data_IF_516519766265
#
_entry.id   IF_516519766265
#
_cell.length_a   1.000
_cell.length_b   1.000
_cell.length_c   1.000
_cell.angle_alpha   90.00
_cell.angle_beta   90.00
_cell.angle_gamma   90.00
#
_symmetry.space_group_name_H-M   'P 1'
#
loop_
_entity.id
_entity.type
_entity.pdbx_description
1 polymer ?
#
# COMPACT_ATOMS: atom_id res chain seq x y z
N UNK A 1 -12.79 5.32 -8.68
CA UNK A 1 -12.01 5.33 -7.41
C UNK A 1 -11.16 4.14 -6.99
N UNK A 2 -10.73 3.06 -8.01
CA UNK A 2 -10.42 2.06 -7.56
C UNK A 2 -8.54 2.17 -7.36
N UNK A 3 -8.08 2.77 -7.98
CA UNK A 3 -6.64 3.27 -7.45
C UNK A 3 -6.54 4.34 -6.49
N UNK A 4 -7.12 4.63 -6.11
CA UNK A 4 -6.91 5.66 -4.70
C UNK A 4 -7.28 4.95 -3.75
N UNK A 5 -8.49 4.11 -3.73
CA UNK A 5 -8.65 2.85 -2.46
C UNK A 5 -7.40 2.13 -2.54
N UNK A 6 -6.86 1.66 -3.62
CA UNK A 6 -5.95 0.67 -3.40
C UNK A 6 -4.56 1.21 -2.96
N UNK A 7 -4.46 2.98 -3.09
CA UNK A 7 -2.95 3.72 -2.64
C UNK A 7 -3.40 4.05 -1.09
N UNK A 8 -4.50 3.44 -0.61
CA UNK A 8 -5.21 3.77 0.80
C UNK A 8 -4.47 2.79 1.85
N UNK A 9 -4.46 1.83 1.13
CA UNK A 9 -5.06 -0.03 1.23
C UNK A 9 -3.13 -0.49 1.63
N UNK A 10 -2.26 -0.07 0.43
CA UNK A 10 -0.55 0.11 0.40
C UNK A 10 -0.06 0.65 1.50
N UNK A 11 -0.50 2.43 1.65
CA UNK A 11 0.04 3.09 2.99
C UNK A 11 -0.90 2.48 4.21
N UNK A 12 -1.38 1.85 4.36
CA UNK A 12 -1.66 1.16 5.75
C UNK A 12 -0.98 0.10 5.72
N UNK A 13 -1.05 -0.82 4.73
CA UNK A 13 -0.34 -1.80 4.97
C UNK A 13 0.99 -1.73 4.97
N UNK A 14 1.96 -1.28 4.69
CA UNK A 14 3.73 -0.64 4.89
C UNK A 14 3.88 -0.34 6.28
N UNK A 15 3.21 0.65 7.18
CA UNK A 15 3.95 0.36 8.22
C UNK A 15 3.39 -1.13 9.26
N UNK A 16 2.29 -1.75 9.05
CA UNK A 16 1.81 -2.72 9.89
C UNK A 16 3.12 -3.94 9.12
N UNK A 17 3.34 -4.14 7.93
CA UNK A 17 4.81 -4.98 7.77
C UNK A 17 5.93 -4.51 8.47
N UNK A 18 6.31 -3.61 8.28
CA UNK A 18 7.65 -2.72 9.38
C UNK A 18 7.25 -3.00 10.44
N UNK A 19 6.35 -3.05 11.33
CA UNK A 19 5.92 -3.53 12.45
C UNK A 19 6.17 -5.18 12.66
N UNK A 20 5.25 -5.81 12.06
CA UNK A 20 5.62 -7.12 12.23
C UNK A 20 7.43 -7.17 11.79
N UNK A 21 8.21 -6.79 10.87
CA UNK A 21 9.47 -6.65 11.14
C UNK A 21 10.47 -6.56 12.35
N UNK A 22 9.89 -5.46 12.86
CA UNK A 22 10.28 -4.58 13.92
C UNK A 22 10.13 -6.21 15.17
N UNK A 23 8.90 -6.58 15.37
CA UNK A 23 8.63 -7.64 16.58
C UNK A 23 9.32 -9.16 15.76
N UNK A 24 9.98 -9.19 14.63
CA UNK A 24 10.28 -10.58 14.31
C UNK A 24 12.28 -10.03 14.56
N UNK A 25 12.38 -9.11 14.60
CA UNK A 25 14.01 -8.48 15.17
C UNK A 25 14.34 -8.83 16.52
N UNK A 26 13.13 -8.19 16.90
CA UNK A 26 13.11 -7.72 18.30
C UNK A 26 13.45 -9.36 19.23
N UNK A 27 12.60 -10.41 18.35
CA UNK A 27 12.23 -11.73 18.99
C UNK A 27 13.55 -12.56 19.04
N UNK A 28 14.16 -12.58 17.62
CA UNK A 28 15.77 -12.83 17.33
C UNK A 28 16.62 -12.15 18.22
N UNK A 29 16.23 -10.99 18.51
CA UNK A 29 17.88 -10.52 19.37
C UNK A 29 17.68 -11.01 20.78
N UNK A 30 15.96 -11.13 21.59
CA UNK A 30 16.06 -11.40 22.34
C UNK A 30 16.50 -13.11 22.71
N UNK A 31 16.11 -14.01 21.98
CA UNK A 31 16.48 -15.37 21.58
C UNK A 31 18.01 -15.34 21.45
N UNK A 32 18.81 -14.65 21.08
CA UNK A 32 20.44 -14.27 20.93
C UNK A 32 20.94 -14.41 22.24
N UNK A 33 20.10 -13.33 23.05
CA UNK A 33 20.61 -12.95 24.69
C UNK A 33 19.92 -13.75 25.34
N UNK A 34 19.08 -15.04 25.26
CA UNK A 34 18.86 -16.38 26.44
C UNK A 34 17.84 -15.45 27.30
N UNK A 35 17.18 -14.38 27.06
CA UNK A 35 16.64 -13.56 28.04
C UNK A 35 14.83 -13.53 27.67
N UNK A 36 14.27 -14.47 28.61
CA UNK A 36 12.49 -14.78 28.57
C UNK A 36 11.74 -13.31 28.07
N UNK A 37 11.07 -13.65 27.14
CA UNK A 37 10.43 -12.34 26.83
C UNK A 37 8.58 -12.34 27.33
N UNK A 38 8.70 -11.32 28.22
CA UNK A 38 7.37 -11.50 28.95
C UNK A 38 6.69 -10.21 27.86
N UNK A 39 5.52 -10.41 27.62
CA UNK A 39 4.81 -9.89 26.97
C UNK A 39 3.46 -9.81 27.35
N UNK A 40 2.64 -8.88 27.01
CA UNK A 40 0.92 -9.16 27.27
C UNK A 40 0.43 -8.85 26.20
N UNK A 41 -0.09 -10.17 26.13
CA UNK A 41 -1.14 -10.60 24.81
C UNK A 41 -2.38 -10.07 24.64
N UNK A 42 -3.12 -9.71 24.24
CA UNK A 42 -4.33 -9.63 23.60
C UNK A 42 -5.02 -11.12 23.71
N UNK A 43 -6.05 -11.37 24.13
CA UNK A 43 -6.86 -12.60 24.25
C UNK A 43 -8.21 -11.68 23.55
N UNK A 44 -8.79 -10.97 23.62
CA UNK A 44 -9.96 -10.24 23.23
C UNK A 44 -9.86 -8.48 23.71
N UNK A 45 -10.62 -8.27 22.97
CA UNK A 45 -10.89 -6.64 22.88
C UNK A 45 -10.87 -5.96 24.13
N UNK A 46 -9.36 -5.31 24.24
CA UNK A 46 -9.42 -4.88 25.75
C UNK A 46 -8.88 -5.84 27.09
N UNK A 47 -8.61 -7.15 26.72
CA UNK A 47 -8.75 -8.27 27.57
C UNK A 47 -7.34 -8.65 27.47
N UNK A 48 -6.28 -8.36 28.36
CA UNK A 48 -4.88 -8.60 28.20
C UNK A 48 -4.17 -9.66 29.45
N UNK A 49 -3.53 -10.48 28.93
CA UNK A 49 -2.75 -11.41 29.92
C UNK A 49 -1.39 -11.76 29.88
N UNK A 50 -0.21 -11.50 30.53
CA UNK A 50 1.10 -11.55 30.77
C UNK A 50 1.52 -12.77 30.38
N UNK A 51 1.88 -13.22 29.71
CA UNK A 51 2.98 -14.39 29.32
C UNK A 51 4.27 -14.10 29.31
N UNK A 52 4.92 -15.06 29.22
CA UNK A 52 6.47 -15.83 29.10
C UNK A 52 6.82 -16.01 27.96
N UNK A 53 7.38 -15.90 27.26
CA UNK A 53 7.04 -16.52 25.53
C UNK A 53 8.71 -17.49 26.02
N UNK A 54 8.84 -18.80 26.00
CA UNK A 54 9.99 -19.47 25.61
C UNK A 54 10.77 -19.69 24.43
N UNK A 55 11.91 -19.38 24.51
CA UNK A 55 13.08 -19.64 23.74
C UNK A 55 12.15 -20.18 22.16
N UNK A 56 11.68 -19.26 20.94
CA UNK A 56 11.30 -20.48 19.77
C UNK A 56 12.01 -20.00 18.66
N UNK A 57 12.64 -20.69 17.79
CA UNK A 57 13.08 -20.62 16.52
C UNK A 57 11.99 -19.94 15.18
N UNK A 58 10.95 -20.30 15.80
CA UNK A 58 9.59 -20.00 14.44
C UNK A 58 8.60 -18.85 14.81
N UNK A 59 7.87 -18.76 13.89
CA UNK A 59 6.79 -17.42 13.83
C UNK A 59 5.46 -18.40 12.60
N UNK A 60 4.50 -18.03 13.28
CA UNK A 60 3.56 -18.19 12.50
C UNK A 60 2.85 -17.09 12.10
N UNK A 61 3.29 -16.99 10.66
CA UNK A 61 2.34 -15.85 9.54
C UNK A 61 1.24 -16.37 8.85
N UNK A 62 0.75 -15.34 9.25
CA UNK A 62 -1.08 -15.41 8.22
C UNK A 62 -1.05 -15.03 6.74
N UNK A 63 -1.09 -15.75 5.96
CA UNK A 63 -0.80 -15.39 4.53
C UNK A 63 -2.18 -14.95 3.38
N UNK A 64 -3.59 -15.01 4.43
CA UNK A 64 -4.74 -14.80 3.90
C UNK A 64 -5.53 -15.93 3.51
N UNK A 65 -6.94 -15.83 2.78
CA UNK A 65 -7.33 -17.00 2.69
C UNK A 65 -7.42 -18.42 3.20
N UNK A 66 -8.03 -17.82 4.92
CA UNK A 66 -7.49 -18.61 6.42
C UNK A 66 -6.33 -19.88 6.14
N UNK A 67 -5.30 -19.50 5.43
CA UNK A 67 -4.37 -20.04 5.55
C UNK A 67 -3.19 -19.08 6.66
N UNK A 68 -2.54 -20.13 7.57
CA UNK A 68 -1.19 -20.03 8.39
C UNK A 68 -0.23 -21.01 8.03
N UNK A 69 0.62 -19.99 8.40
CA UNK A 69 1.94 -21.43 7.75
C UNK A 69 3.34 -20.75 8.79
N UNK A 70 4.09 -21.89 9.28
CA UNK A 70 5.00 -21.32 10.59
C UNK A 70 6.39 -21.94 9.37
N UNK A 71 7.10 -20.39 9.87
CA UNK A 71 8.22 -20.15 9.29
C UNK A 71 9.66 -19.96 10.23
N UNK A 72 10.25 -20.66 10.02
CA UNK A 72 11.73 -20.19 10.88
C UNK A 72 11.58 -18.37 10.93
N UNK A 73 12.50 -17.78 12.00
CA UNK A 73 12.55 -16.43 12.02
C UNK A 73 13.30 -15.58 10.96
N UNK A 74 14.18 -16.44 10.38
CA UNK A 74 15.11 -15.84 8.80
C UNK A 74 14.17 -16.02 7.55
N UNK A 75 13.33 -17.23 7.33
CA UNK A 75 12.47 -17.31 6.52
C UNK A 75 11.00 -15.90 6.57
N UNK A 76 10.83 -16.02 7.67
CA UNK A 76 9.91 -14.94 8.16
C UNK A 76 10.52 -13.23 7.55
N UNK A 77 11.75 -13.35 8.16
CA UNK A 77 12.30 -11.82 7.94
C UNK A 77 12.51 -11.74 6.32
N UNK A 78 12.81 -12.72 5.36
CA UNK A 78 13.28 -12.48 3.93
C UNK A 78 11.68 -12.46 3.40
N UNK A 79 10.99 -13.26 3.75
CA UNK A 79 9.54 -12.95 3.22
C UNK A 79 8.90 -11.65 3.39
N UNK A 80 9.18 -11.18 4.32
CA UNK A 80 8.67 -9.71 5.08
C UNK A 80 9.30 -8.33 4.50
N UNK A 81 10.84 -8.91 4.25
CA UNK A 81 11.34 -7.79 3.31
C UNK A 81 10.89 -7.54 1.80
N UNK A 82 10.80 -9.13 1.72
CA UNK A 82 10.35 -9.23 -0.16
C UNK A 82 8.92 -8.67 -0.23
N UNK A 83 8.03 -8.84 0.70
CA UNK A 83 6.51 -8.68 0.68
C UNK A 83 6.95 -6.59 0.82
N UNK A 84 7.39 -6.06 1.69
CA UNK A 84 7.73 -4.71 1.77
C UNK A 84 8.12 -4.21 0.82
N UNK A 85 9.12 -4.82 -0.04
CA UNK A 85 9.63 -3.77 -1.60
C UNK A 85 8.65 -3.96 -2.77
N UNK A 86 8.07 -5.13 -2.62
CA UNK A 86 7.08 -5.49 -3.87
C UNK A 86 5.65 -4.39 -3.60
N UNK A 87 5.06 -4.41 -2.05
CA UNK A 87 4.67 -3.11 -1.86
C UNK A 87 4.58 -1.97 -1.57
N UNK A 88 6.49 -1.24 -1.34
CA UNK A 88 6.81 -0.26 -2.02
C UNK A 88 6.53 0.00 -3.59
N UNK A 89 7.38 -0.51 -3.99
CA UNK A 89 7.50 -0.60 -5.66
C UNK A 89 6.17 -0.69 -6.41
N UNK A 90 5.01 -1.09 -5.60
CA UNK A 90 3.26 -1.27 -6.37
C UNK A 90 2.95 -0.06 -6.20
N UNK A 91 3.35 0.38 -4.54
CA UNK A 91 3.03 1.96 -4.33
C UNK A 91 3.21 2.98 -5.13
N UNK A 92 4.86 2.94 -5.40
CA UNK A 92 5.28 3.69 -6.43
C UNK A 92 4.93 4.21 -8.07
N UNK A 93 4.51 3.01 -8.67
CA UNK A 93 4.04 2.42 -9.54
C UNK A 93 2.49 3.19 -9.71
N UNK A 94 1.61 2.82 -8.64
CA UNK A 94 0.63 3.46 -8.53
C UNK A 94 0.10 5.07 -8.65
N UNK A 95 1.45 5.55 -7.92
CA UNK A 95 1.03 6.93 -7.58
C UNK A 95 2.33 7.78 -8.83
N UNK A 96 2.75 6.90 -9.60
CA UNK A 96 2.79 7.47 -10.91
C UNK A 96 1.58 7.56 -11.62
N UNK A 97 0.91 6.48 -12.06
CA UNK A 97 -0.50 5.97 -12.93
C UNK A 97 -1.54 6.46 -12.62
N UNK A 98 -1.44 7.65 -11.14
CA UNK A 98 -2.19 8.51 -10.76
C UNK A 98 -2.06 9.93 -10.89
N UNK A 99 -0.69 10.09 -11.56
CA UNK A 99 -0.20 11.53 -11.71
C UNK A 99 -0.34 11.70 -13.14
N UNK A 100 -0.17 10.34 -14.06
CA UNK A 100 -0.58 10.30 -15.37
C UNK A 100 -1.82 10.30 -15.91
N UNK A 101 -3.04 10.06 -15.11
CA UNK A 101 -4.52 10.17 -15.37
C UNK A 101 -4.62 11.56 -15.14
N UNK A 102 -3.99 12.38 -14.40
CA UNK A 102 -4.32 13.95 -14.17
C UNK A 102 -3.83 14.45 -14.62
N UNK A 103 -2.80 14.42 -15.13
CA UNK A 103 -2.46 15.33 -16.65
C UNK A 103 -3.30 14.96 -17.75
N UNK A 104 -3.75 13.79 -18.07
CA UNK A 104 -4.23 13.04 -19.16
C UNK A 104 -5.91 13.98 -18.56
N UNK A 105 -6.29 14.51 -17.51
CA UNK A 105 -7.50 14.83 -17.47
C UNK A 105 -7.13 15.95 -18.19
N UNK A 106 -6.12 16.71 -17.52
CA UNK A 106 -6.03 17.97 -17.71
C UNK A 106 -5.71 18.42 -19.34
N UNK A 107 -5.15 17.68 -20.23
CA UNK A 107 -5.00 17.98 -21.54
C UNK A 107 -5.84 17.48 -22.36
N UNK A 108 -6.67 16.47 -21.66
CA UNK A 108 -8.53 16.38 -22.50
C UNK A 108 -9.28 17.43 -22.24
N UNK A 109 -9.05 18.15 -21.32
CA UNK A 109 -10.58 19.33 -20.98
C UNK A 109 -9.86 20.52 -22.00
N UNK A 110 -8.22 20.73 -21.72
CA UNK A 110 -7.69 21.57 -22.89
C UNK A 110 -8.19 21.82 -24.16
N UNK A 111 -7.92 20.12 -24.18
CA UNK A 111 -8.13 19.73 -25.90
C UNK A 111 -9.46 20.16 -26.00
N UNK A 112 -10.88 19.51 -25.30
CA UNK A 112 -12.09 20.11 -25.56
C UNK A 112 -12.42 21.42 -25.67
N UNK A 113 -12.00 22.57 -24.55
CA UNK A 113 -12.24 23.84 -24.88
C UNK A 113 -11.52 23.83 -26.51
N UNK A 114 -10.74 23.90 -27.02
CA UNK A 114 -9.41 24.13 -27.84
C UNK A 114 -10.93 23.93 -28.93
N UNK A 115 -10.67 22.83 -29.12
CA UNK A 115 -11.89 21.77 -30.56
C UNK A 115 -13.50 22.86 -30.28
N UNK A 116 -13.86 23.11 -28.91
CA UNK A 116 -15.27 23.89 -28.98
C UNK A 116 -14.78 25.14 -29.11
N UNK A 117 -13.77 26.09 -29.15
CA UNK A 117 -13.77 27.28 -29.13
C UNK A 117 -13.69 27.35 -30.88
N UNK A 118 -12.77 26.39 -31.37
CA UNK A 118 -12.83 26.57 -33.00
C UNK A 118 -14.18 26.30 -33.85
N UNK A 119 -14.55 25.47 -33.00
CA UNK A 119 -16.62 25.20 -33.95
C UNK A 119 -16.86 26.10 -33.36
N UNK A 120 -17.14 27.19 -32.67
CA UNK A 120 -17.54 28.58 -32.34
C UNK A 120 -16.98 29.34 -33.27
N UNK A 121 -15.96 29.76 -33.28
CA UNK A 121 -15.63 30.41 -34.79
C UNK A 121 -15.40 30.19 -36.14
N UNK A 122 -15.53 28.59 -36.32
CA UNK A 122 -16.33 28.05 -37.57
C UNK A 122 -17.19 28.35 -38.14
N UNK A 123 -18.43 28.41 -36.92
CA UNK A 123 -19.76 29.06 -37.29
C UNK A 123 -20.27 30.10 -37.28
N UNK A 124 -19.41 31.25 -36.47
CA UNK A 124 -19.33 32.54 -37.07
C UNK A 124 -19.06 33.30 -38.17
N UNK A 125 -17.61 32.30 -38.80
CA UNK A 125 -17.31 32.75 -40.20
C UNK A 125 -18.07 32.30 -40.98
N UNK A 126 -18.77 30.96 -41.04
CA UNK A 126 -19.63 30.73 -41.99
C UNK A 126 -21.25 31.68 -41.87
N UNK A 127 -21.08 32.04 -40.79
CA UNK A 127 -23.23 33.52 -40.82
C UNK A 127 -22.44 34.83 -41.55
N UNK A 128 -20.82 34.84 -41.01
CA UNK A 128 -20.07 36.37 -41.49
C UNK A 128 -20.44 36.50 -43.19
N UNK A 129 -20.28 35.07 -43.97
CA UNK A 129 -20.03 34.97 -45.55
C UNK A 129 -21.11 34.93 -45.65
N UNK A 130 -22.59 34.57 -45.11
CA UNK A 130 -23.88 34.83 -45.69
C UNK A 130 -24.76 35.88 -45.46
N UNK A 131 -23.69 37.09 -45.00
CA UNK A 131 -24.34 38.14 -45.11
C UNK A 131 -23.96 38.87 -46.30
N UNK A 132 -25.16 39.51 -47.19
CA UNK A 132 -24.77 40.21 -48.37
C UNK A 132 -24.17 41.34 -48.11
#
# INVERSE_FOLDING_TARGET
MKLLAQQRDLQAKIPDIEKCLDIVSTLQAKNDLGEALIADFELSEGIYSCAKIEDTDSVCLWLGANVMLEYSCDEANALLKKNLENAKASLEVLVADLQFLRDQQTITQVTIARVFNWDVHHRRSKQAVKEP
#
